data_IF_505009647125
#
_entry.id   IF_505009647125
#
_cell.length_a   1.000
_cell.length_b   1.000
_cell.length_c   1.000
_cell.angle_alpha   90.00
_cell.angle_beta   90.00
_cell.angle_gamma   90.00
#
_symmetry.space_group_name_H-M   'P 1'
#
loop_
_entity.id
_entity.type
_entity.pdbx_description
1 polymer ?
#
# COMPACT_ATOMS: atom_id res chain seq x y z
N UNK A 1 4.86 0.59 7.55
CA UNK A 1 4.97 1.90 6.77
C UNK A 1 5.72 3.20 7.36
N UNK A 2 6.26 3.71 6.52
CA UNK A 2 6.78 4.82 7.00
C UNK A 2 6.88 5.98 5.72
N UNK A 3 5.64 7.22 6.15
CA UNK A 3 5.48 8.50 5.54
C UNK A 3 6.26 9.72 5.85
N UNK A 4 6.68 10.23 4.82
CA UNK A 4 7.27 11.54 5.63
C UNK A 4 5.47 12.16 5.41
N UNK A 5 5.66 13.89 5.68
CA UNK A 5 4.39 14.19 5.97
C UNK A 5 3.67 14.47 4.52
N UNK A 6 2.67 14.01 4.63
CA UNK A 6 1.83 14.23 3.52
C UNK A 6 0.84 15.98 3.31
N UNK A 7 1.29 16.66 2.75
CA UNK A 7 0.15 17.85 2.63
C UNK A 7 -1.51 17.43 2.40
N UNK A 8 -1.97 18.09 3.39
CA UNK A 8 -3.50 18.43 3.34
C UNK A 8 -4.06 18.36 1.62
N UNK A 9 -3.92 19.08 1.00
CA UNK A 9 -4.17 19.19 -0.90
C UNK A 9 -4.09 17.59 -1.11
N UNK A 10 -3.28 16.94 -0.87
CA UNK A 10 -2.66 15.72 -1.21
C UNK A 10 -4.17 14.50 -0.86
N UNK A 11 -4.20 14.60 0.60
CA UNK A 11 -5.65 13.48 0.69
C UNK A 11 -6.59 14.30 0.78
N UNK A 12 -6.92 15.58 0.90
CA UNK A 12 -8.20 15.70 0.11
C UNK A 12 -8.61 15.45 -1.29
N UNK A 13 -7.38 15.36 -2.53
CA UNK A 13 -7.15 15.02 -3.49
C UNK A 13 -7.52 13.10 -3.45
N UNK A 14 -7.21 12.53 -2.84
CA UNK A 14 -7.19 11.12 -2.67
C UNK A 14 -8.64 11.06 -2.02
N UNK A 15 -9.34 11.88 -1.35
CA UNK A 15 -11.18 11.64 -1.10
C UNK A 15 -11.28 11.97 -1.99
N UNK A 16 -11.12 13.10 -2.45
CA UNK A 16 -12.33 13.81 -3.78
C UNK A 16 -11.99 12.48 -4.45
N UNK A 17 -11.21 11.79 -5.50
CA UNK A 17 -11.01 10.65 -6.36
C UNK A 17 -11.80 9.30 -5.58
N UNK A 18 -12.28 9.07 -4.42
CA UNK A 18 -12.76 8.21 -3.82
C UNK A 18 -12.07 7.12 -3.85
N UNK A 19 -10.68 6.65 -4.40
CA UNK A 19 -10.30 5.71 -4.23
C UNK A 19 -9.67 5.25 -3.13
N UNK A 20 -9.74 5.87 -1.91
CA UNK A 20 -9.40 5.33 -0.39
C UNK A 20 -10.74 4.70 -0.01
N UNK A 21 -11.97 4.97 -0.72
CA UNK A 21 -13.05 4.15 0.18
C UNK A 21 -13.01 2.23 -0.64
N UNK A 22 -12.03 2.35 -0.87
CA UNK A 22 -12.08 0.98 -1.71
C UNK A 22 -10.88 -0.08 -0.92
N UNK A 23 -10.28 0.68 -0.32
CA UNK A 23 -8.76 -0.28 0.90
C UNK A 23 -8.98 -0.03 1.95
N UNK A 24 -9.08 -0.64 3.20
CA UNK A 24 -8.48 -0.67 4.54
C UNK A 24 -7.28 0.28 4.22
N UNK A 25 -7.87 1.13 5.56
CA UNK A 25 -7.12 2.49 5.98
C UNK A 25 -6.68 3.47 5.25
N UNK A 26 -7.01 3.49 3.96
CA UNK A 26 -6.92 4.57 2.46
C UNK A 26 -5.70 3.95 2.87
N UNK A 27 -4.71 2.85 2.77
CA UNK A 27 -3.34 2.93 2.12
C UNK A 27 -3.39 2.28 0.52
N UNK A 28 -2.73 3.42 0.05
CA UNK A 28 -2.33 3.27 -1.17
C UNK A 28 -1.01 3.53 -1.73
N UNK A 29 0.27 2.47 -1.65
CA UNK A 29 1.65 2.85 -1.75
C UNK A 29 2.15 3.44 -3.00
N UNK A 30 1.37 2.40 -4.01
CA UNK A 30 1.67 2.32 -5.81
C UNK A 30 1.34 4.01 -5.81
N UNK A 31 0.23 4.42 -5.56
CA UNK A 31 -0.60 5.68 -6.43
C UNK A 31 0.22 7.07 -6.08
N UNK A 32 0.46 7.47 -7.64
CA UNK A 32 1.58 8.65 -8.15
C UNK A 32 1.62 9.72 -6.59
N UNK A 33 0.02 9.78 -6.00
CA UNK A 33 0.39 10.77 -5.03
C UNK A 33 1.36 10.45 -4.01
N UNK A 34 0.88 9.59 -3.47
CA UNK A 34 1.39 8.82 -2.09
C UNK A 34 2.94 8.42 -2.31
N UNK A 35 3.53 7.85 -3.19
CA UNK A 35 4.53 7.46 -3.29
C UNK A 35 5.93 7.93 -3.14
N UNK A 36 5.71 9.45 -3.83
CA UNK A 36 6.60 10.69 -3.47
C UNK A 36 7.02 10.82 -1.79
N UNK A 37 5.94 10.73 -0.69
CA UNK A 37 6.09 10.38 0.70
C UNK A 37 6.14 9.45 1.22
N UNK A 38 6.41 7.61 0.54
CA UNK A 38 6.80 7.18 1.14
C UNK A 38 8.53 7.03 1.35
N UNK A 39 8.31 7.03 2.69
CA UNK A 39 10.16 7.25 3.40
C UNK A 39 10.42 5.70 3.04
N UNK A 40 9.68 4.71 4.02
CA UNK A 40 10.30 3.48 4.05
C UNK A 40 9.08 2.31 4.43
N UNK A 41 9.74 1.40 3.38
CA UNK A 41 8.68 0.06 3.45
C UNK A 41 9.50 -1.22 4.20
N UNK A 42 9.39 -1.56 5.41
CA UNK A 42 9.32 -2.52 6.06
C UNK A 42 8.79 -3.80 5.77
N UNK A 43 9.37 -4.55 5.20
CA UNK A 43 9.11 -6.19 5.02
C UNK A 43 8.62 -5.83 3.35
N UNK A 44 7.61 -6.13 2.51
CA UNK A 44 7.66 -6.43 1.18
C UNK A 44 6.92 -5.70 0.30
N UNK A 45 6.43 -5.08 -0.81
CA UNK A 45 5.31 -4.47 -1.41
C UNK A 45 3.99 -5.17 -1.59
N UNK A 46 4.57 -6.77 -2.01
CA UNK A 46 3.83 -7.09 -2.47
C UNK A 46 2.57 -7.72 -1.40
N UNK A 47 3.01 -8.04 0.09
CA UNK A 47 2.33 -8.23 1.23
C UNK A 47 2.01 -6.76 1.71
N UNK A 48 2.21 -5.68 1.61
CA UNK A 48 1.49 -4.58 1.55
C UNK A 48 0.32 -4.49 0.69
N UNK A 49 0.36 -5.12 -0.67
CA UNK A 49 -0.93 -5.02 -1.74
C UNK A 49 -1.86 -6.17 -1.84
N UNK A 50 -1.53 -6.83 -0.48
CA UNK A 50 -2.46 -7.92 0.08
C UNK A 50 -1.72 -9.32 -0.45
N UNK A 51 -1.07 -9.61 -1.36
CA UNK A 51 -0.72 -10.95 -1.94
C UNK A 51 1.09 -11.16 -1.42
N UNK A 52 1.57 -11.76 -0.91
CA UNK A 52 2.96 -12.30 -0.39
C UNK A 52 3.36 -13.02 -0.84
N UNK A 53 3.90 -12.82 -2.11
CA UNK A 53 4.32 -14.06 -3.25
C UNK A 53 4.81 -15.08 -2.46
N UNK A 54 5.95 -14.77 -2.02
CA UNK A 54 6.85 -15.77 -1.51
C UNK A 54 6.36 -16.83 -0.38
N UNK A 55 5.32 -16.45 0.16
CA UNK A 55 4.59 -16.54 1.26
C UNK A 55 3.47 -17.58 0.80
N UNK A 56 2.64 -16.95 -0.26
CA UNK A 56 1.93 -17.43 -1.09
C UNK A 56 2.35 -18.89 -1.67
N UNK A 57 3.65 -18.93 -2.72
CA UNK A 57 4.18 -20.06 -3.10
C UNK A 57 4.86 -21.18 -1.82
N UNK A 58 5.29 -20.32 -0.86
CA UNK A 58 5.98 -21.83 0.05
C UNK A 58 4.46 -22.32 0.36
N UNK A 59 3.64 -21.38 0.84
CA UNK A 59 2.12 -22.32 1.17
C UNK A 59 1.77 -23.72 0.68
N UNK A 60 1.86 -22.72 -1.14
CA UNK A 60 1.43 -24.05 -2.08
C UNK A 60 1.83 -25.28 -1.93
N UNK A 61 3.16 -24.90 -1.95
CA UNK A 61 3.88 -26.14 -1.86
C UNK A 61 3.83 -26.82 -0.98
N UNK A 62 3.37 -26.68 0.45
CA UNK A 62 3.44 -27.28 1.15
C UNK A 62 1.86 -28.19 1.54
N UNK A 63 1.28 -28.22 0.14
CA UNK A 63 -0.33 -28.97 0.27
C UNK A 63 -0.18 -29.56 -1.12
N UNK A 64 0.60 -29.65 -1.93
CA UNK A 64 0.86 -30.37 -2.49
C UNK A 64 1.94 -31.62 -2.18
#
# INVERSE_FOLDING_TARGET
IYFNEIPDEIIEKLVDEGITLYVAGGLIIEHPLIFPYVKEVVGTTDSVMGLPKDLTEKLLKAVL
#
